data_IF_859413561650
#
_entry.id   IF_859413561650
#
_cell.length_a   1.000
_cell.length_b   1.000
_cell.length_c   1.000
_cell.angle_alpha   90.00
_cell.angle_beta   90.00
_cell.angle_gamma   90.00
#
_symmetry.space_group_name_H-M   'P 1'
#
loop_
_entity.id
_entity.type
_entity.pdbx_description
1 polymer ?
#
# COMPACT_ATOMS: atom_id res chain seq x y z
N UNK A 1 -17.06 0.90 2.85
CA UNK A 1 -16.63 2.01 2.31
C UNK A 1 -15.29 2.28 3.19
N UNK A 2 -15.19 2.09 4.50
CA UNK A 2 -14.42 2.66 5.42
C UNK A 2 -12.70 1.75 5.47
N UNK A 3 -13.19 0.47 5.27
CA UNK A 3 -12.00 -0.32 5.28
C UNK A 3 -10.83 -0.23 4.06
N UNK A 4 -11.78 0.02 2.65
CA UNK A 4 -10.44 0.63 1.76
C UNK A 4 -9.79 1.80 2.21
N UNK A 5 -10.60 2.83 2.92
CA UNK A 5 -10.17 4.39 3.01
C UNK A 5 -8.59 4.01 4.02
N UNK A 6 -9.25 3.29 5.05
CA UNK A 6 -8.04 2.63 6.02
C UNK A 6 -6.99 1.96 5.51
N UNK A 7 -7.18 1.27 4.53
CA UNK A 7 -5.75 0.25 3.89
C UNK A 7 -5.02 1.20 3.18
N UNK A 8 -5.80 2.25 2.33
CA UNK A 8 -5.18 3.03 1.48
C UNK A 8 -4.26 4.45 2.42
N UNK A 9 -4.49 4.83 3.50
CA UNK A 9 -4.29 5.52 4.50
C UNK A 9 -2.92 4.75 5.22
N UNK A 10 -3.29 3.59 5.80
CA UNK A 10 -2.19 3.07 5.88
C UNK A 10 -0.78 2.62 4.73
N UNK A 11 -1.06 2.55 3.57
CA UNK A 11 -0.41 2.26 2.40
C UNK A 11 0.40 3.81 2.67
N UNK A 12 0.01 5.02 2.78
CA UNK A 12 0.33 6.31 2.37
C UNK A 12 1.51 6.42 3.98
N UNK A 13 1.12 6.09 4.57
CA UNK A 13 1.62 5.84 6.09
C UNK A 13 2.96 5.13 6.08
N UNK A 14 2.87 4.05 5.15
CA UNK A 14 4.16 3.11 5.52
C UNK A 14 5.18 3.60 4.39
N UNK A 15 4.57 4.17 3.24
CA UNK A 15 5.11 4.46 2.00
C UNK A 15 6.20 5.87 2.68
N UNK A 16 5.47 6.85 3.42
CA UNK A 16 6.64 7.73 3.94
C UNK A 16 7.22 7.21 5.45
N UNK A 17 6.96 6.32 5.95
CA UNK A 17 8.33 6.19 7.02
C UNK A 17 8.92 4.87 5.82
N UNK A 18 9.18 4.60 5.37
CA UNK A 18 10.13 3.72 4.28
C UNK A 18 10.83 4.87 3.98
N UNK A 19 10.28 6.13 3.14
CA UNK A 19 11.19 7.61 2.61
C UNK A 19 11.97 7.77 3.49
N UNK A 20 11.58 7.92 4.40
CA UNK A 20 11.96 9.05 5.94
C UNK A 20 13.33 7.67 6.29
N UNK A 21 13.14 6.31 6.29
CA UNK A 21 14.10 5.63 6.90
C UNK A 21 15.53 5.35 5.79
N UNK A 22 15.10 5.56 4.18
CA UNK A 22 16.31 5.65 3.52
C UNK A 22 16.72 6.92 3.14
N UNK A 23 16.24 8.08 3.92
CA UNK A 23 16.84 9.50 3.47
C UNK A 23 17.73 9.27 4.81
N UNK A 24 17.53 8.46 5.74
CA UNK A 24 17.97 8.37 7.40
C UNK A 24 19.34 7.53 6.54
N UNK A 25 19.28 6.47 5.91
CA UNK A 25 20.42 5.39 5.43
C UNK A 25 21.44 6.52 4.38
N UNK A 26 20.74 6.93 3.85
CA UNK A 26 21.89 8.17 2.98
C UNK A 26 22.27 9.16 3.55
N UNK A 27 21.64 9.81 4.21
CA UNK A 27 22.45 10.90 5.23
C UNK A 27 23.32 10.23 6.63
N UNK A 28 23.54 9.10 6.68
CA UNK A 28 24.76 8.31 7.44
C UNK A 28 25.79 7.82 6.35
N UNK A 29 25.36 8.11 5.03
CA UNK A 29 26.54 7.12 4.43
C UNK A 29 28.28 7.76 4.23
N UNK A 30 28.04 9.13 4.30
CA UNK A 30 29.28 9.98 4.04
C UNK A 30 30.16 9.42 5.25
N UNK A 31 29.97 9.25 6.93
CA UNK A 31 30.66 8.62 7.56
C UNK A 31 31.06 7.62 8.08
N UNK A 32 30.90 6.76 6.39
CA UNK A 32 31.23 5.46 6.74
C UNK A 32 32.31 5.06 5.20
N UNK A 33 33.11 3.98 5.73
CA UNK A 33 34.59 4.00 4.38
C UNK A 33 34.76 2.14 4.52
N UNK A 34 35.17 2.33 3.10
CA UNK A 34 35.97 1.06 2.50
C UNK A 34 34.44 -0.01 2.59
N UNK A 35 34.80 -1.34 3.18
CA UNK A 35 34.12 -2.15 3.31
C UNK A 35 32.71 -2.03 3.75
N UNK A 36 32.63 -1.11 5.24
CA UNK A 36 31.29 -0.73 5.82
C UNK A 36 30.27 -0.06 4.93
N UNK A 37 31.06 0.91 3.49
CA UNK A 37 30.14 2.13 2.89
C UNK A 37 29.48 1.03 1.95
N UNK A 38 30.55 0.20 1.59
CA UNK A 38 29.66 -0.53 0.28
C UNK A 38 28.85 -1.55 0.82
N UNK A 39 29.23 -2.01 2.30
CA UNK A 39 27.61 -3.06 2.74
C UNK A 39 26.60 -2.39 3.41
N UNK A 40 26.55 -1.05 3.66
CA UNK A 40 25.72 -0.36 3.62
C UNK A 40 25.20 -0.16 2.44
N UNK A 41 25.45 0.67 1.37
CA UNK A 41 25.25 0.74 0.14
C UNK A 41 24.07 -0.66 -0.45
N UNK A 42 24.77 -1.87 -0.55
CA UNK A 42 23.74 -3.31 -0.68
C UNK A 42 22.75 -3.07 0.25
N UNK A 43 22.75 -2.90 1.20
CA UNK A 43 21.99 -3.31 2.48
C UNK A 43 20.76 -2.20 1.70
N UNK A 44 21.17 -0.99 1.70
CA UNK A 44 19.86 0.31 1.18
C UNK A 44 19.42 -0.40 0.20
N UNK A 45 19.89 -0.74 -1.10
CA UNK A 45 19.42 -1.13 -2.16
C UNK A 45 18.39 -2.12 -2.21
N UNK A 46 18.79 -3.06 -1.21
CA UNK A 46 17.65 -4.50 -1.17
C UNK A 46 16.51 -3.50 -0.30
N UNK A 47 17.19 -3.00 0.88
CA UNK A 47 15.96 -2.12 1.36
C UNK A 47 14.90 -1.25 0.78
N UNK A 48 15.11 -0.72 -0.66
CA UNK A 48 14.59 0.64 -1.09
C UNK A 48 13.58 -0.97 -2.15
N UNK A 49 14.71 -0.86 -2.75
CA UNK A 49 13.50 -2.84 -3.43
C UNK A 49 12.24 -3.27 -2.83
N UNK A 50 12.46 -3.93 -1.23
CA UNK A 50 10.97 -4.70 -0.58
C UNK A 50 10.61 -3.62 -0.04
N UNK A 51 10.86 -2.30 0.10
CA UNK A 51 9.81 -1.20 0.31
C UNK A 51 8.83 -0.93 -0.75
N UNK A 52 9.38 -0.31 -1.84
CA UNK A 52 8.90 -0.46 -3.06
C UNK A 52 7.93 -1.44 -3.11
N UNK A 53 8.25 -2.66 -3.14
CA UNK A 53 7.55 -4.20 -3.10
C UNK A 53 6.24 -3.90 -2.26
N UNK A 54 6.82 -3.82 -0.85
CA UNK A 54 5.54 -3.78 -0.43
C UNK A 54 4.35 -2.73 -0.39
N UNK A 55 4.69 -1.04 -0.68
CA UNK A 55 4.23 0.19 -0.45
C UNK A 55 3.18 -0.78 -1.92
N UNK A 56 3.86 -1.42 -3.01
CA UNK A 56 2.59 -1.36 -4.22
C UNK A 56 1.68 -2.54 -3.91
N UNK A 57 2.07 -3.72 -3.41
CA UNK A 57 1.12 -4.47 -2.51
C UNK A 57 0.30 -4.27 -1.92
N UNK A 58 0.31 -3.42 -1.05
CA UNK A 58 -0.76 -2.54 0.00
C UNK A 58 -1.89 -1.64 -1.09
N UNK A 59 -1.05 -0.86 -2.15
CA UNK A 59 -1.78 -0.02 -3.01
C UNK A 59 -2.65 -0.77 -3.77
N UNK A 60 -2.01 -2.18 -4.54
CA UNK A 60 -3.17 -3.38 -5.19
C UNK A 60 -4.23 -3.69 -4.35
N UNK A 61 -3.83 -3.94 -3.07
CA UNK A 61 -5.19 -4.41 -1.85
C UNK A 61 -6.08 -3.52 -1.73
N UNK A 62 -5.97 -2.12 -1.72
CA UNK A 62 -6.55 -1.62 -1.43
C UNK A 62 -7.69 -0.98 -3.07
N UNK A 63 -7.15 -0.75 -3.93
CA UNK A 63 -7.65 -0.70 -5.45
C UNK A 63 -8.89 -2.00 -5.24
N UNK A 64 -7.89 -3.38 -5.00
CA UNK A 64 -8.82 -4.53 -4.95
C UNK A 64 -10.19 -4.56 -4.18
N UNK A 65 -9.95 -4.06 -2.70
CA UNK A 65 -10.89 -3.71 -1.71
C UNK A 65 -12.17 -2.83 -2.54
N UNK A 66 -11.92 -1.84 -2.87
CA UNK A 66 -12.40 -0.50 -3.87
C UNK A 66 -13.29 -1.30 -4.16
N UNK A 67 -12.96 -1.84 -5.48
CA UNK A 67 -13.49 -2.53 -6.56
C UNK A 67 -14.14 -3.69 -6.18
N UNK A 68 -14.17 -4.52 -5.57
CA UNK A 68 -14.84 -5.39 -4.87
C UNK A 68 -16.00 -4.72 -3.96
N UNK A 69 -16.03 -3.80 -3.44
CA UNK A 69 -16.90 -3.10 -2.72
C UNK A 69 -17.71 -2.54 -3.47
N UNK A 70 -17.76 -1.78 -4.33
CA UNK A 70 -18.34 -1.53 -6.04
C UNK A 70 -18.86 -2.46 -6.32
N UNK A 71 -18.67 -3.63 -6.89
CA UNK A 71 -19.38 -4.60 -6.86
C UNK A 71 -20.11 -5.58 -6.20
N UNK A 72 -20.09 -5.51 -5.30
CA UNK A 72 -20.86 -6.41 -4.41
C UNK A 72 -22.24 -4.64 -3.63
N UNK A 73 -22.15 -3.76 -3.98
CA UNK A 73 -22.80 -2.62 -3.81
C UNK A 73 -24.00 -3.15 -5.21
N UNK A 74 -23.36 -3.02 -6.09
CA UNK A 74 -23.93 -3.05 -7.71
C UNK A 74 -24.87 -4.74 -7.52
N UNK A 75 -24.58 -5.19 -7.39
CA UNK A 75 -25.00 -6.85 -7.02
C UNK A 75 -26.06 -6.34 -5.88
N UNK A 76 -26.30 -6.35 -4.70
CA UNK A 76 -26.79 -6.03 -3.86
C UNK A 76 -27.97 -5.34 -4.08
N UNK A 77 -28.08 -3.97 -5.10
CA UNK A 77 -28.93 -3.39 -5.70
C UNK A 77 -29.60 -3.76 -7.12
N UNK A 78 -28.73 -4.71 -7.53
CA UNK A 78 -29.62 -5.85 -8.39
C UNK A 78 -31.19 -6.78 -7.74
N UNK A 79 -30.15 -7.31 -6.95
CA UNK A 79 -30.72 -8.21 -5.88
C UNK A 79 -32.04 -7.74 -5.44
N UNK A 80 -31.72 -6.25 -4.65
CA UNK A 80 -32.84 -6.10 -4.08
C UNK A 80 -34.30 -5.31 -5.05
N UNK A 81 -33.88 -4.80 -6.23
CA UNK A 81 -34.80 -4.81 -7.47
C UNK A 81 -35.60 -6.40 -7.69
N UNK A 82 -35.32 -7.68 -7.64
CA UNK A 82 -35.91 -8.94 -8.35
C UNK A 82 -36.47 -9.44 -6.89
N UNK A 83 -36.19 -9.02 -5.95
CA UNK A 83 -36.93 -9.25 -4.54
C UNK A 83 -38.27 -8.43 -4.21
N UNK A 84 -37.87 -7.56 -4.89
CA UNK A 84 -39.11 -5.94 -4.55
C UNK A 84 -40.40 -6.98 -5.16
N UNK A 85 -41.47 -7.01 -4.06
CA UNK A 85 -42.99 -7.56 -4.62
C UNK A 85 -43.57 -6.57 -5.93
N UNK A 86 -44.39 -7.31 -6.56
CA UNK A 86 -45.26 -6.33 -7.72
C UNK A 86 -45.53 -5.52 -6.75
N UNK A 87 -45.84 -4.01 -7.47
CA UNK A 87 -46.52 -3.26 -6.96
C UNK A 87 -48.30 -3.65 -6.66
N UNK A 88 -48.48 -3.73 -5.51
CA UNK A 88 -50.14 -3.58 -4.83
C UNK A 88 -51.23 -2.66 -5.07
#
# INVERSE_FOLDING_TARGET
MTAAVQVGGHGEDLATRHLAADNRIASAAPGWAGRSAAALSRRASRWAAASTTMVGRVGEHATDLHTGALRFAAMETTNARLLAPPDG
#
